data_IF_564861891700
#
_entry.id   IF_564861891700
#
_cell.length_a   1.000
_cell.length_b   1.000
_cell.length_c   1.000
_cell.angle_alpha   90.00
_cell.angle_beta   90.00
_cell.angle_gamma   90.00
#
_symmetry.space_group_name_H-M   'P 1'
#
loop_
_entity.id
_entity.type
_entity.pdbx_description
1 polymer ?
#
# COMPACT_ATOMS: atom_id res chain seq x y z
N UNK A 1 -16.36 -26.14 7.39
CA UNK A 1 -16.65 -27.10 8.18
C UNK A 1 -17.25 -26.39 9.09
N UNK A 2 -17.97 -26.32 9.70
CA UNK A 2 -18.91 -26.09 11.32
C UNK A 2 -18.13 -26.04 12.63
N UNK A 3 -18.14 -25.31 13.53
CA UNK A 3 -17.41 -25.59 14.94
C UNK A 3 -18.51 -26.02 15.86
N UNK A 4 -18.28 -27.36 16.01
CA UNK A 4 -19.14 -28.10 16.87
C UNK A 4 -18.85 -28.48 18.42
N UNK A 5 -19.99 -28.74 19.55
CA UNK A 5 -19.03 -28.82 20.46
C UNK A 5 -18.29 -30.06 21.17
N UNK A 6 -17.83 -30.84 19.91
CA UNK A 6 -16.62 -31.98 20.37
C UNK A 6 -15.56 -31.30 19.85
N UNK A 7 -15.47 -29.85 19.65
CA UNK A 7 -14.07 -28.59 19.71
C UNK A 7 -14.51 -27.69 20.74
N UNK A 8 -15.22 -27.70 21.69
CA UNK A 8 -15.31 -26.90 22.70
C UNK A 8 -15.66 -26.81 23.88
N UNK A 9 -15.03 -28.52 23.95
CA UNK A 9 -15.36 -29.24 25.55
C UNK A 9 -14.73 -28.57 26.82
N UNK A 10 -14.00 -27.66 26.94
CA UNK A 10 -13.49 -27.00 27.95
C UNK A 10 -14.07 -26.07 28.36
N UNK A 11 -15.25 -24.86 26.71
CA UNK A 11 -16.34 -24.03 27.25
C UNK A 11 -17.53 -24.46 27.95
N UNK A 12 -17.81 -25.68 27.97
CA UNK A 12 -18.98 -26.67 28.45
C UNK A 12 -19.00 -27.02 29.81
N UNK A 13 -17.26 -27.24 30.62
CA UNK A 13 -17.39 -27.27 32.08
C UNK A 13 -17.21 -25.96 32.92
N UNK A 14 -18.24 -26.32 34.17
CA UNK A 14 -18.27 -25.47 34.99
C UNK A 14 -16.86 -25.21 35.89
N UNK A 15 -16.39 -24.18 35.80
CA UNK A 15 -14.99 -24.03 36.61
C UNK A 15 -14.17 -23.33 35.70
N UNK A 16 -14.29 -22.87 34.12
CA UNK A 16 -13.71 -22.33 33.48
C UNK A 16 -13.17 -20.62 33.81
N UNK A 17 -12.30 -20.13 34.31
CA UNK A 17 -11.75 -18.96 34.62
C UNK A 17 -11.73 -17.70 33.50
N UNK A 18 -10.88 -18.61 32.67
CA UNK A 18 -11.10 -17.67 31.62
C UNK A 18 -10.16 -18.12 30.07
N UNK A 19 -11.24 -17.57 28.99
CA UNK A 19 -10.90 -17.63 27.92
C UNK A 19 -9.71 -16.50 27.16
N UNK A 20 -8.55 -16.74 26.93
CA UNK A 20 -8.05 -15.96 26.00
C UNK A 20 -7.03 -16.31 25.16
N UNK A 21 -6.36 -15.79 24.35
CA UNK A 21 -5.67 -15.00 23.15
C UNK A 21 -6.68 -15.06 21.74
N UNK A 22 -7.55 -14.46 21.80
CA UNK A 22 -8.60 -13.95 20.73
C UNK A 22 -8.35 -12.56 20.44
N UNK A 23 -8.25 -12.04 21.78
CA UNK A 23 -8.43 -10.56 21.91
C UNK A 23 -6.34 -10.61 22.03
N UNK A 24 -5.81 -9.84 21.27
CA UNK A 24 -4.60 -9.16 21.36
C UNK A 24 -5.04 -7.55 21.04
N UNK A 25 -4.38 -6.78 21.39
CA UNK A 25 -3.74 -5.60 20.66
C UNK A 25 -3.78 -5.56 19.68
N UNK A 26 -3.93 -4.85 18.72
CA UNK A 26 -4.23 -4.98 17.62
C UNK A 26 -3.16 -3.74 16.87
N UNK A 27 -2.50 -3.75 15.95
CA UNK A 27 -1.76 -2.72 15.03
C UNK A 27 -3.27 -1.82 14.53
N UNK A 28 -3.09 -0.59 14.83
CA UNK A 28 -3.89 -0.12 13.91
C UNK A 28 -3.42 0.05 12.43
N UNK A 29 -4.17 1.22 11.47
CA UNK A 29 -4.31 0.70 10.26
C UNK A 29 -3.29 1.48 9.81
N UNK A 30 -2.01 0.98 9.80
CA UNK A 30 -0.91 1.68 9.37
C UNK A 30 -0.59 1.46 8.00
N UNK A 31 -1.24 0.82 6.93
CA UNK A 31 -1.23 1.34 5.67
C UNK A 31 -2.06 2.18 5.33
N UNK A 32 -3.00 3.22 6.07
CA UNK A 32 -3.53 4.45 5.84
C UNK A 32 -2.40 5.47 6.39
N UNK A 33 -1.06 5.00 6.49
CA UNK A 33 -0.09 6.41 7.11
C UNK A 33 0.47 6.03 5.68
N UNK A 34 0.29 5.27 4.83
CA UNK A 34 1.44 5.01 3.18
C UNK A 34 0.36 5.39 2.16
N UNK A 35 -0.63 4.82 2.00
CA UNK A 35 -1.72 4.89 1.06
C UNK A 35 -3.06 5.69 1.24
N UNK A 36 -3.22 6.44 0.35
CA UNK A 36 -4.82 7.31 0.49
C UNK A 36 -5.60 6.32 -0.24
N UNK A 37 -6.89 6.46 0.32
CA UNK A 37 -8.16 5.80 0.02
C UNK A 37 -9.12 6.27 -0.86
N UNK A 38 -9.34 5.53 -2.09
CA UNK A 38 -10.68 6.03 -2.71
C UNK A 38 -11.64 5.01 -3.14
N UNK A 39 -12.55 5.09 -2.95
CA UNK A 39 -13.89 4.29 -3.23
C UNK A 39 -14.36 4.57 -4.69
N UNK A 40 -14.38 2.73 -5.21
CA UNK A 40 -15.15 2.68 -6.85
C UNK A 40 -15.86 1.36 -6.51
N UNK A 41 -16.84 2.11 -7.98
CA UNK A 41 -18.12 0.79 -8.00
C UNK A 41 -17.16 0.39 -8.98
N UNK A 42 -16.28 0.59 -9.80
CA UNK A 42 -15.64 0.03 -11.50
C UNK A 42 -14.86 -1.59 -10.76
N UNK A 43 -14.96 -2.01 -11.75
CA UNK A 43 -14.67 -3.68 -11.64
C UNK A 43 -12.74 -3.39 -12.18
N UNK A 44 -12.33 -1.88 -12.25
CA UNK A 44 -10.82 -1.35 -12.27
C UNK A 44 -10.64 -0.39 -12.43
N UNK A 45 -9.98 0.29 -11.33
CA UNK A 45 -9.24 2.13 -12.00
C UNK A 45 -8.15 2.14 -12.81
N UNK A 46 -8.11 3.03 -13.71
CA UNK A 46 -6.95 3.50 -14.18
C UNK A 46 -6.59 4.38 -14.56
N UNK A 47 -5.14 5.09 -14.05
CA UNK A 47 -4.68 6.22 -13.94
C UNK A 47 -3.16 6.29 -15.17
N UNK A 48 -3.49 7.63 -16.05
CA UNK A 48 -2.78 7.57 -16.90
C UNK A 48 -1.55 8.90 -16.56
N UNK A 49 -0.53 9.04 -16.58
CA UNK A 49 0.36 10.30 -16.24
C UNK A 49 0.75 10.66 -17.82
N UNK A 50 0.04 12.49 -17.42
CA UNK A 50 0.25 12.91 -19.07
C UNK A 50 1.87 14.12 -18.05
N UNK A 51 2.65 13.98 -19.49
CA UNK A 51 3.91 15.03 -19.58
C UNK A 51 3.97 16.01 -19.54
N UNK A 52 2.65 16.91 -19.67
CA UNK A 52 2.77 18.41 -19.32
C UNK A 52 3.36 18.87 -20.49
N UNK A 53 4.27 20.52 -20.11
CA UNK A 53 4.78 21.16 -20.86
C UNK A 53 6.08 21.46 -20.50
N UNK A 54 7.10 21.50 -21.34
CA UNK A 54 8.25 22.59 -21.01
C UNK A 54 8.78 23.52 -20.87
N UNK A 55 10.04 23.93 -20.46
CA UNK A 55 10.12 25.37 -20.41
C UNK A 55 9.86 26.12 -21.30
N UNK A 56 9.18 27.67 -21.11
CA UNK A 56 8.67 28.27 -21.90
C UNK A 56 10.28 29.20 -22.74
N UNK A 57 10.12 29.09 -23.91
CA UNK A 57 11.40 29.31 -24.71
C UNK A 57 11.20 31.42 -24.77
N UNK A 58 12.05 32.02 -24.88
CA UNK A 58 12.26 34.02 -24.78
C UNK A 58 12.37 33.78 -26.26
N UNK A 59 10.61 34.56 -26.63
CA UNK A 59 10.31 34.94 -27.89
C UNK A 59 11.28 36.21 -28.36
N UNK A 60 12.13 35.82 -29.64
CA UNK A 60 12.40 37.29 -30.30
C UNK A 60 11.52 37.83 -31.10
N UNK A 61 11.08 39.35 -31.12
CA UNK A 61 10.71 40.31 -31.70
C UNK A 61 10.15 39.55 -33.46
N UNK A 62 8.55 39.71 -33.57
CA UNK A 62 8.36 39.44 -35.04
C UNK A 62 8.49 38.03 -35.36
N UNK A 63 8.74 36.52 -34.18
CA UNK A 63 8.84 35.57 -34.79
C UNK A 63 7.46 34.83 -34.06
N UNK A 64 7.14 33.29 -34.57
CA UNK A 64 6.17 32.58 -34.34
C UNK A 64 6.39 31.98 -32.71
N UNK A 65 5.35 31.77 -32.14
CA UNK A 65 4.58 31.08 -30.98
C UNK A 65 5.25 29.59 -31.26
N UNK A 66 6.02 29.42 -30.13
CA UNK A 66 6.52 27.64 -30.52
C UNK A 66 5.43 26.79 -29.38
N UNK A 67 4.34 25.87 -30.10
CA UNK A 67 3.53 25.13 -29.23
C UNK A 67 4.80 23.71 -29.14
N UNK A 68 4.23 23.55 -27.34
CA UNK A 68 4.81 22.39 -27.03
C UNK A 68 3.57 21.16 -27.21
N UNK A 69 3.65 19.66 -27.45
CA UNK A 69 2.33 18.84 -27.22
C UNK A 69 2.81 18.04 -25.82
N UNK A 70 1.50 17.90 -24.83
CA UNK A 70 1.43 17.03 -24.27
C UNK A 70 1.31 15.68 -24.43
N UNK A 71 1.46 14.65 -23.79
CA UNK A 71 1.56 13.20 -24.61
C UNK A 71 1.19 12.57 -22.63
N UNK A 72 0.18 11.35 -23.31
CA UNK A 72 0.64 10.51 -22.46
C UNK A 72 1.31 9.43 -22.36
N UNK A 73 2.24 9.20 -20.90
CA UNK A 73 3.21 8.36 -20.98
C UNK A 73 2.52 7.01 -20.07
N UNK A 74 2.67 6.55 -18.61
CA UNK A 74 2.38 5.54 -18.15
C UNK A 74 1.30 5.39 -17.84
N UNK A 75 0.76 4.19 -17.87
CA UNK A 75 -0.30 3.67 -17.23
C UNK A 75 -0.16 2.88 -15.92
N UNK A 76 -1.25 3.11 -14.74
CA UNK A 76 -0.95 2.46 -13.83
C UNK A 76 -2.97 1.50 -13.68
N UNK A 77 -3.14 0.49 -13.66
CA UNK A 77 -3.80 -0.22 -13.60
C UNK A 77 -4.39 -0.77 -12.03
N UNK A 78 -5.55 -0.62 -11.54
CA UNK A 78 -5.51 -1.23 -10.38
C UNK A 78 -7.16 -2.12 -10.13
N UNK A 79 -6.70 -3.38 -9.77
CA UNK A 79 -7.60 -4.15 -9.73
C UNK A 79 -8.34 -4.65 -8.25
N UNK A 80 -9.39 -4.50 -8.03
CA UNK A 80 -10.10 -4.94 -6.49
C UNK A 80 -9.96 -6.43 -6.46
N UNK A 81 -9.35 -6.84 -5.23
CA UNK A 81 -9.67 -7.79 -4.72
C UNK A 81 -10.45 -8.04 -3.78
N UNK A 82 -11.23 -9.70 -3.82
CA UNK A 82 -12.21 -9.68 -3.16
C UNK A 82 -11.55 -10.38 -1.91
N UNK A 83 -11.64 -9.88 -0.53
CA UNK A 83 -11.18 -10.70 0.02
C UNK A 83 -12.38 -11.19 1.07
N UNK A 84 -12.23 -12.41 1.51
CA UNK A 84 -13.33 -13.31 2.07
C UNK A 84 -13.09 -14.07 2.89
N UNK A 85 -13.76 -14.33 4.04
CA UNK A 85 -13.28 -14.98 5.36
C UNK A 85 -14.59 -15.22 6.07
N UNK A 86 -15.13 -16.74 6.74
CA UNK A 86 -16.75 -16.53 7.51
C UNK A 86 -16.16 -18.13 8.39
N UNK A 87 -16.41 -18.01 9.51
CA UNK A 87 -16.83 -19.33 10.35
C UNK A 87 -18.61 -19.85 10.22
N UNK A 88 -18.30 -20.80 11.17
CA UNK A 88 -20.02 -21.27 10.94
C UNK A 88 -19.95 -21.81 12.22
N UNK A 89 -21.15 -21.70 13.49
CA UNK A 89 -21.40 -22.53 14.55
C UNK A 89 -22.35 -23.38 14.51
N UNK A 90 -22.56 -24.26 15.29
CA UNK A 90 -23.62 -25.17 15.01
C UNK A 90 -24.33 -24.97 16.56
N UNK A 91 -25.95 -25.12 16.22
CA UNK A 91 -26.97 -24.80 16.88
C UNK A 91 -26.82 -24.88 18.08
N UNK A 92 -26.51 -26.33 18.44
CA UNK A 92 -26.50 -27.13 19.75
C UNK A 92 -25.01 -26.38 20.38
N UNK A 93 -24.27 -26.13 19.75
CA UNK A 93 -23.34 -25.12 20.27
C UNK A 93 -22.98 -23.91 20.79
N UNK A 94 -24.10 -23.27 20.48
CA UNK A 94 -24.66 -22.08 20.86
C UNK A 94 -25.81 -21.88 22.00
N UNK A 95 -26.62 -22.84 22.04
CA UNK A 95 -27.58 -23.27 22.75
C UNK A 95 -26.63 -24.11 24.37
N UNK A 96 -25.87 -24.79 24.19
CA UNK A 96 -24.92 -25.23 25.18
C UNK A 96 -24.16 -24.15 25.91
N UNK A 97 -23.66 -23.14 25.23
CA UNK A 97 -22.75 -22.58 26.14
C UNK A 97 -23.37 -21.61 27.13
N UNK A 98 -22.83 -22.05 27.98
CA UNK A 98 -22.79 -21.56 29.83
C UNK A 98 -22.45 -19.88 29.88
N UNK A 99 -21.67 -19.80 29.21
CA UNK A 99 -20.87 -18.67 29.81
C UNK A 99 -20.41 -17.23 29.35
N UNK A 100 -20.41 -17.43 27.80
CA UNK A 100 -20.12 -15.98 26.79
C UNK A 100 -20.25 -16.10 25.50
N UNK A 101 -20.99 -14.98 24.60
CA UNK A 101 -21.60 -15.15 23.44
C UNK A 101 -20.68 -15.55 22.31
N UNK A 102 -20.43 -17.15 22.43
CA UNK A 102 -19.57 -17.67 21.18
C UNK A 102 -19.11 -16.69 19.86
N UNK A 103 -20.01 -16.19 19.59
CA UNK A 103 -20.39 -15.35 17.90
C UNK A 103 -19.82 -14.46 18.14
N UNK A 104 -19.89 -13.74 19.65
CA UNK A 104 -19.00 -12.03 19.45
C UNK A 104 -17.69 -12.13 19.71
N UNK A 105 -16.87 -13.31 19.97
CA UNK A 105 -15.47 -13.24 20.32
C UNK A 105 -14.91 -13.92 18.60
N UNK A 106 -15.54 -14.72 18.24
CA UNK A 106 -15.43 -15.40 16.82
C UNK A 106 -15.63 -14.36 15.80
N UNK A 107 -16.42 -13.21 15.99
CA UNK A 107 -16.67 -12.40 15.16
C UNK A 107 -15.32 -11.07 15.14
N UNK A 108 -15.06 -11.08 16.27
CA UNK A 108 -14.13 -9.89 16.84
C UNK A 108 -12.60 -10.70 16.03
N UNK A 109 -12.41 -12.00 16.51
CA UNK A 109 -11.20 -12.63 16.06
C UNK A 109 -11.18 -12.65 14.23
N UNK A 110 -12.48 -12.47 13.80
CA UNK A 110 -12.50 -12.38 12.59
C UNK A 110 -12.32 -11.35 12.01
N UNK A 111 -12.71 -10.31 12.46
CA UNK A 111 -12.22 -8.98 12.39
C UNK A 111 -11.14 -8.48 12.00
N UNK A 112 -9.95 -8.76 12.89
CA UNK A 112 -8.35 -9.18 13.44
C UNK A 112 -7.79 -9.88 12.59
N UNK A 113 -8.27 -10.78 11.18
CA UNK A 113 -8.19 -11.47 10.49
C UNK A 113 -8.12 -10.63 9.29
N UNK A 114 -9.35 -10.30 9.35
CA UNK A 114 -9.74 -9.36 8.11
C UNK A 114 -8.74 -7.54 7.69
N UNK A 115 -8.46 -7.48 9.46
CA UNK A 115 -7.76 -6.31 8.79
C UNK A 115 -6.07 -6.55 9.09
N UNK A 116 -5.37 -8.17 8.83
CA UNK A 116 -4.04 -7.89 9.03
C UNK A 116 -4.07 -8.71 7.55
N UNK A 117 -5.14 -9.65 6.95
CA UNK A 117 -4.66 -9.48 5.56
C UNK A 117 -4.54 -8.07 5.03
N UNK A 118 -5.61 -6.96 5.05
CA UNK A 118 -5.82 -5.62 4.60
C UNK A 118 -3.78 -5.71 4.74
N UNK A 119 -3.24 -5.37 5.81
CA UNK A 119 -1.86 -4.73 6.29
C UNK A 119 -0.95 -5.68 5.57
N UNK A 120 -1.19 -6.72 5.23
CA UNK A 120 -0.04 -7.59 4.32
C UNK A 120 0.01 -7.45 3.49
N UNK A 121 -1.30 -7.71 2.72
CA UNK A 121 -1.57 -7.30 1.06
C UNK A 121 -1.22 -5.19 0.65
N UNK A 122 -1.04 -4.45 1.63
CA UNK A 122 -0.69 -3.21 1.26
C UNK A 122 1.53 -3.45 1.60
N UNK A 123 1.46 -3.80 2.71
CA UNK A 123 3.17 -4.14 2.73
C UNK A 123 3.33 -4.73 1.86
N UNK A 124 2.62 -5.46 0.90
CA UNK A 124 3.53 -6.50 -0.46
C UNK A 124 3.52 -4.73 -0.74
N UNK A 125 3.13 -4.28 -1.69
CA UNK A 125 4.07 -3.33 -2.38
C UNK A 125 5.33 -2.82 -1.92
N UNK A 126 5.61 -2.26 -0.70
CA UNK A 126 6.39 -1.80 -0.39
C UNK A 126 7.78 -3.11 -0.25
N UNK A 127 7.34 -4.23 0.18
CA UNK A 127 8.23 -5.65 0.53
C UNK A 127 8.64 -6.00 -1.13
N UNK A 128 8.12 -6.11 -2.47
CA UNK A 128 8.24 -6.13 -3.58
C UNK A 128 9.01 -5.33 -4.35
N UNK A 129 9.02 -3.92 -3.71
CA UNK A 129 9.53 -2.77 -4.35
C UNK A 129 10.53 -2.66 -5.27
N UNK A 130 11.55 -3.69 -4.87
CA UNK A 130 12.90 -3.96 -5.75
C UNK A 130 13.03 -5.12 -6.92
N UNK A 131 11.45 -5.49 -6.84
CA UNK A 131 11.65 -6.76 -7.66
C UNK A 131 11.13 -6.60 -9.17
N UNK A 132 11.90 -7.21 -9.82
CA UNK A 132 11.72 -7.03 -11.70
C UNK A 132 9.76 -7.79 -12.07
N UNK A 133 9.82 -8.31 -11.01
CA UNK A 133 8.54 -9.22 -11.26
C UNK A 133 7.56 -8.49 -10.63
N UNK A 134 7.72 -7.34 -10.64
CA UNK A 134 6.42 -6.66 -9.88
C UNK A 134 6.78 -5.36 -10.24
N UNK A 135 6.24 -5.02 -11.50
CA UNK A 135 6.86 -3.50 -12.65
C UNK A 135 5.76 -2.52 -11.78
N UNK A 136 5.89 -1.37 -11.87
CA UNK A 136 4.57 -0.55 -12.15
C UNK A 136 4.59 0.02 -13.19
N UNK A 137 3.59 1.43 -13.77
CA UNK A 137 2.82 1.73 -14.93
C UNK A 137 4.09 1.25 -15.93
N UNK A 138 4.93 2.00 -15.46
CA UNK A 138 6.05 3.07 -16.36
C UNK A 138 7.16 1.29 -16.65
N UNK A 139 6.93 0.03 -16.44
CA UNK A 139 7.44 -0.76 -16.71
C UNK A 139 8.93 -1.09 -15.75
N UNK A 140 9.25 -0.32 -14.43
CA UNK A 140 10.31 -0.66 -13.89
C UNK A 140 9.48 -1.30 -12.47
N UNK A 141 10.06 -1.83 -11.78
CA UNK A 141 10.17 -2.00 -9.86
C UNK A 141 9.78 -0.75 -9.31
N UNK A 142 9.21 -0.80 -8.34
CA UNK A 142 9.25 0.42 -7.71
C UNK A 142 9.68 1.55 -6.74
N UNK A 143 10.98 0.62 -6.68
CA UNK A 143 12.40 1.49 -6.51
C UNK A 143 13.35 0.94 -7.63
N UNK A 144 13.68 2.18 -8.53
CA UNK A 144 14.77 1.51 -9.53
C UNK A 144 15.25 2.86 -9.74
N UNK A 145 16.23 2.73 -10.53
CA UNK A 145 17.90 4.20 -10.87
C UNK A 145 17.25 4.74 -12.23
N UNK A 146 16.29 3.55 -13.00
CA UNK A 146 16.14 3.85 -14.73
C UNK A 146 14.47 4.03 -15.06
N UNK A 147 13.55 4.62 -13.97
CA UNK A 147 12.25 5.24 -14.69
C UNK A 147 12.64 5.79 -15.66
N UNK A 148 12.10 5.37 -16.71
CA UNK A 148 11.95 6.36 -17.88
C UNK A 148 11.28 7.50 -18.01
N UNK A 149 11.92 8.65 -18.50
CA UNK A 149 10.76 10.00 -18.72
C UNK A 149 11.32 10.58 -19.92
N UNK A 150 10.14 11.47 -20.98
CA UNK A 150 10.35 12.06 -22.14
C UNK A 150 11.59 12.56 -22.21
N UNK A 151 12.15 12.80 -21.29
CA UNK A 151 13.55 13.92 -20.93
C UNK A 151 14.38 13.07 -20.35
N UNK A 152 14.33 11.93 -19.56
CA UNK A 152 15.62 11.29 -19.90
C UNK A 152 15.03 9.81 -18.97
N UNK A 153 16.03 10.07 -17.81
CA UNK A 153 15.71 8.84 -16.78
C UNK A 153 15.81 9.56 -15.64
N UNK A 154 14.76 9.17 -14.52
CA UNK A 154 15.31 9.53 -13.20
C UNK A 154 15.00 8.55 -11.96
N UNK A 155 15.63 8.58 -10.80
CA UNK A 155 16.30 7.48 -9.79
C UNK A 155 15.11 7.97 -8.58
N UNK A 156 14.55 6.82 -7.70
CA UNK A 156 14.41 7.33 -6.88
C UNK A 156 14.97 6.17 -5.40
N UNK A 157 16.16 5.44 -5.85
CA UNK A 157 17.19 4.61 -5.17
C UNK A 157 18.37 4.94 -5.22
N UNK A 158 18.98 5.03 -4.26
CA UNK A 158 20.99 4.86 -4.68
C UNK A 158 21.23 3.86 -5.58
N UNK A 159 22.39 4.53 -6.39
CA UNK A 159 23.13 3.50 -7.32
C UNK A 159 23.65 2.71 -6.43
N UNK A 160 24.26 2.69 -5.20
CA UNK A 160 25.11 1.68 -4.69
C UNK A 160 24.25 2.38 -3.26
N UNK A 161 23.38 0.90 -2.68
CA UNK A 161 22.41 1.12 -1.29
C UNK A 161 23.53 0.99 -0.23
N UNK A 162 22.93 1.61 0.75
CA UNK A 162 23.67 2.48 2.00
C UNK A 162 22.54 2.32 3.25
N UNK A 163 23.86 1.85 4.08
CA UNK A 163 22.81 1.38 5.48
C UNK A 163 22.18 2.57 6.13
N UNK A 164 21.40 2.73 7.06
CA UNK A 164 20.46 4.00 7.30
C UNK A 164 21.49 5.06 8.38
N UNK A 165 21.99 6.01 8.11
CA UNK A 165 22.65 6.71 8.61
C UNK A 165 22.41 8.20 8.47
N UNK A 166 23.27 9.03 9.06
CA UNK A 166 22.91 10.35 8.72
C UNK A 166 23.37 11.12 7.23
N UNK A 167 24.47 10.54 6.98
CA UNK A 167 24.85 10.74 5.63
C UNK A 167 24.02 10.24 4.50
N UNK A 168 23.20 8.83 4.74
CA UNK A 168 22.64 8.41 3.45
C UNK A 168 21.53 8.86 3.76
N UNK A 169 20.91 9.27 4.84
CA UNK A 169 19.51 10.00 5.04
C UNK A 169 19.68 11.78 4.63
N UNK A 170 20.69 11.73 4.66
CA UNK A 170 21.00 13.85 4.10
C UNK A 170 20.90 13.77 2.66
N UNK A 171 22.02 12.76 1.58
CA UNK A 171 21.69 12.21 0.52
C UNK A 171 20.47 12.30 -0.17
N UNK A 172 19.54 11.16 0.47
CA UNK A 172 18.41 10.78 -0.15
C UNK A 172 17.21 12.00 0.27
N UNK A 173 17.64 13.21 1.11
CA UNK A 173 16.65 14.59 1.28
C UNK A 173 16.97 15.37 0.31
N UNK A 174 18.60 15.60 0.00
CA UNK A 174 19.11 16.19 -1.27
C UNK A 174 18.83 16.14 -2.49
N UNK A 175 18.17 14.53 -2.93
CA UNK A 175 17.78 13.70 -4.15
C UNK A 175 16.62 13.85 -4.39
N UNK A 176 15.65 13.40 -3.06
CA UNK A 176 14.07 14.70 -3.02
C UNK A 176 14.00 15.51 -3.85
N UNK A 177 14.76 16.80 -3.15
CA UNK A 177 14.86 18.26 -3.36
C UNK A 177 15.32 18.08 -4.70
N UNK A 178 15.93 17.55 -5.59
CA UNK A 178 16.33 17.34 -7.32
C UNK A 178 15.41 16.99 -7.67
N UNK A 179 14.51 15.97 -7.80
CA UNK A 179 13.39 15.46 -8.50
C UNK A 179 13.02 16.46 -9.02
N UNK A 180 12.83 15.73 -10.50
CA UNK A 180 12.14 16.63 -11.68
C UNK A 180 10.70 15.62 -12.32
N UNK A 181 10.17 16.44 -13.24
CA UNK A 181 9.06 16.02 -13.95
C UNK A 181 9.44 15.52 -15.09
N UNK A 182 8.59 14.59 -15.90
CA UNK A 182 9.07 14.31 -17.24
C UNK A 182 9.28 15.04 -18.30
N UNK A 183 9.48 16.25 -17.96
CA UNK A 183 9.63 17.16 -18.52
C UNK A 183 11.41 18.04 -18.09
N UNK A 184 11.81 17.73 -17.15
CA UNK A 184 12.65 17.84 -16.79
C UNK A 184 12.62 19.13 -15.88
N UNK A 185 11.44 19.75 -15.56
CA UNK A 185 11.78 20.91 -14.70
C UNK A 185 11.75 19.87 -13.08
N UNK A 186 12.03 21.36 -12.06
CA UNK A 186 12.22 20.34 -10.82
C UNK A 186 11.07 20.75 -9.95
N UNK A 187 10.40 19.23 -9.41
CA UNK A 187 9.33 19.72 -8.85
C UNK A 187 10.03 20.19 -6.87
N UNK A 188 8.56 20.80 -6.29
CA UNK A 188 9.17 21.13 -4.87
C UNK A 188 8.23 20.02 -4.13
N UNK A 189 9.07 18.90 -4.07
CA UNK A 189 9.28 17.68 -3.40
C UNK A 189 9.93 17.63 -1.95
N UNK A 190 9.31 17.24 -1.00
CA UNK A 190 10.01 17.19 0.31
C UNK A 190 9.63 16.10 1.15
N UNK A 191 10.54 15.52 2.10
CA UNK A 191 10.34 14.39 2.69
C UNK A 191 10.04 14.60 3.44
N UNK A 192 8.86 14.17 3.79
CA UNK A 192 8.05 14.27 5.36
C UNK A 192 7.49 12.92 6.42
N UNK A 193 7.60 11.83 5.81
CA UNK A 193 7.84 10.73 6.55
C UNK A 193 8.37 9.72 6.02
N UNK A 194 9.02 9.10 7.19
CA UNK A 194 10.31 7.79 6.97
C UNK A 194 9.58 6.57 7.27
N UNK A 195 9.13 5.80 6.42
CA UNK A 195 8.98 4.19 6.90
C UNK A 195 9.68 3.32 7.00
N UNK A 196 10.06 2.31 7.81
CA UNK A 196 11.19 1.52 8.20
C UNK A 196 10.06 0.21 8.17
N UNK A 197 10.07 -0.11 7.57
CA UNK A 197 9.23 -1.91 7.30
C UNK A 197 10.45 -2.79 8.28
N UNK A 198 9.73 -3.39 9.05
CA UNK A 198 10.16 -4.31 10.47
C UNK A 198 10.37 -5.57 9.56
#
# INVERSE_FOLDING_TARGET
>A
MAISRSQLVKELEPGLNALFGLEYKRYDSEHEEIFIKETSDRAFEEEVMLSGFGNAAIKAEGSGVNYDQAQETFTARYTHNTIALAFAITEEAIEDNLYDRLASRYTKALARSMANTKQVTAANVLNNGFSTSYLGGDGSPLFSTTHATISGTFRNTLATQADLNETSLEQSLIDIAAFTDERGLKIAAQGMKLIIPS
#
